data_IF_493587658476
#
_entry.id   IF_493587658476
#
_cell.length_a   1.000
_cell.length_b   1.000
_cell.length_c   1.000
_cell.angle_alpha   90.00
_cell.angle_beta   90.00
_cell.angle_gamma   90.00
#
_symmetry.space_group_name_H-M   'P 1'
#
loop_
_entity.id
_entity.type
_entity.pdbx_description
1 polymer ?
#
# COMPACT_ATOMS: atom_id res chain seq x y z
N UNK A 1 19.78 -1.26 -36.80
CA UNK A 1 18.48 -0.24 -37.46
C UNK A 1 17.56 -0.87 -36.03
N UNK A 2 17.42 -0.31 -35.08
CA UNK A 2 15.95 -0.83 -34.19
C UNK A 2 15.48 0.43 -33.15
N UNK A 3 14.67 0.82 -33.91
CA UNK A 3 13.78 2.09 -33.68
C UNK A 3 13.54 2.57 -32.56
N UNK A 4 13.57 3.26 -31.31
CA UNK A 4 12.84 3.92 -30.12
C UNK A 4 11.66 4.24 -30.42
N UNK A 5 10.35 4.06 -29.17
CA UNK A 5 9.58 4.46 -29.41
C UNK A 5 9.59 5.26 -27.99
N UNK A 6 9.90 6.76 -27.32
CA UNK A 6 9.65 7.41 -26.61
C UNK A 6 7.93 7.19 -26.47
N UNK A 7 7.65 7.03 -25.07
CA UNK A 7 6.05 6.93 -24.73
C UNK A 7 5.49 8.53 -24.54
N UNK A 8 4.76 9.06 -25.46
CA UNK A 8 4.55 10.70 -25.43
C UNK A 8 3.78 10.65 -24.12
N UNK A 9 3.69 11.74 -23.02
CA UNK A 9 2.80 11.86 -21.82
C UNK A 9 1.52 12.36 -22.59
N UNK A 10 0.85 11.21 -22.13
CA UNK A 10 -0.78 11.15 -22.36
C UNK A 10 -1.22 12.39 -20.95
N UNK A 11 -1.25 13.79 -22.10
CA UNK A 11 -2.07 15.00 -21.45
C UNK A 11 -3.69 14.63 -20.88
N UNK A 12 -4.42 13.86 -21.29
CA UNK A 12 -5.82 13.20 -21.23
C UNK A 12 -6.22 12.84 -19.78
N UNK A 13 -5.34 11.91 -18.39
CA UNK A 13 -5.74 11.66 -17.36
C UNK A 13 -6.05 12.29 -16.22
N UNK A 14 -5.90 13.87 -16.68
CA UNK A 14 -5.49 14.63 -15.53
C UNK A 14 -7.18 15.30 -15.68
N UNK A 15 -7.49 16.03 -16.52
CA UNK A 15 -8.71 16.51 -17.01
C UNK A 15 -10.21 15.39 -17.05
N UNK A 16 -9.69 13.67 -16.68
CA UNK A 16 -10.88 12.66 -16.82
C UNK A 16 -11.13 12.47 -14.82
N UNK A 17 -9.64 12.94 -13.62
CA UNK A 17 -9.82 12.97 -12.83
C UNK A 17 -10.35 14.43 -12.20
N UNK A 18 -10.29 15.20 -12.78
CA UNK A 18 -10.88 16.76 -12.82
C UNK A 18 -12.46 16.62 -12.38
N UNK A 19 -12.90 15.77 -13.73
CA UNK A 19 -14.32 15.86 -14.01
C UNK A 19 -14.93 14.74 -13.11
N UNK A 20 -14.73 13.48 -13.12
CA UNK A 20 -15.49 12.83 -12.54
C UNK A 20 -14.97 11.86 -11.57
N UNK A 21 -13.66 12.51 -11.02
CA UNK A 21 -13.18 12.50 -9.34
C UNK A 21 -12.03 11.48 -9.79
N UNK A 22 -11.38 10.91 -8.62
CA UNK A 22 -10.50 10.12 -8.47
C UNK A 22 -10.46 8.76 -8.35
N UNK A 23 -10.18 7.56 -9.15
CA UNK A 23 -10.57 5.83 -8.80
C UNK A 23 -8.95 5.28 -8.29
N UNK A 24 -8.96 5.79 -6.55
CA UNK A 24 -8.18 5.28 -6.28
C UNK A 24 -8.31 3.89 -6.04
N UNK A 25 -7.12 2.96 -6.20
CA UNK A 25 -6.83 1.65 -6.04
C UNK A 25 -5.88 1.10 -5.07
N UNK A 26 -5.81 0.23 -4.37
CA UNK A 26 -4.85 -0.42 -3.26
C UNK A 26 -3.98 -0.50 -4.08
N UNK A 27 -2.69 0.15 -3.76
CA UNK A 27 -1.27 -0.36 -4.71
C UNK A 27 -0.31 -1.20 -3.27
N UNK A 28 -0.50 -1.08 -1.69
CA UNK A 28 -0.28 -1.58 -0.69
C UNK A 28 -0.92 -1.79 -0.13
N UNK A 29 -0.68 -2.86 0.82
CA UNK A 29 -1.04 -3.02 2.51
C UNK A 29 -0.28 -3.22 2.76
N UNK A 30 0.08 -1.65 3.68
CA UNK A 30 1.07 -1.71 4.73
C UNK A 30 0.86 -2.41 5.98
N UNK A 31 -0.49 -2.39 6.56
CA UNK A 31 -0.83 -2.89 7.90
C UNK A 31 -2.82 -3.46 7.43
N UNK A 32 -2.98 -3.65 8.27
CA UNK A 32 -4.57 -3.83 7.99
C UNK A 32 -5.42 -2.58 8.00
N UNK A 33 -4.74 -1.46 8.74
CA UNK A 33 -5.61 -0.14 8.42
C UNK A 33 -4.62 0.61 7.70
N UNK A 34 -3.50 0.59 7.69
CA UNK A 34 -2.63 1.62 6.83
C UNK A 34 -2.25 0.34 5.51
N UNK A 35 -2.88 1.37 4.50
CA UNK A 35 -2.61 1.02 3.07
C UNK A 35 -2.44 2.15 2.28
N UNK A 36 -1.42 2.16 0.82
CA UNK A 36 -1.06 2.86 0.17
C UNK A 36 -2.36 2.55 -1.15
N UNK A 37 -2.34 3.84 -1.77
CA UNK A 37 -3.53 4.18 -2.66
C UNK A 37 -2.99 4.73 -4.14
N UNK A 38 -3.11 4.06 -4.96
CA UNK A 38 -2.75 5.30 -6.32
C UNK A 38 -4.37 5.33 -7.32
N UNK A 39 -3.91 6.70 -8.28
CA UNK A 39 -5.09 6.75 -9.15
C UNK A 39 -4.80 5.97 -10.24
N UNK A 40 -5.09 4.98 -10.79
CA UNK A 40 -5.88 4.20 -11.92
C UNK A 40 -5.42 5.20 -12.99
N UNK A 41 -5.88 6.70 -12.99
CA UNK A 41 -6.09 7.54 -14.53
C UNK A 41 -4.49 8.85 -14.17
N UNK A 42 -4.57 9.16 -12.91
CA UNK A 42 -3.79 10.86 -12.72
C UNK A 42 -2.50 10.08 -11.74
N UNK A 43 -2.47 8.86 -11.66
CA UNK A 43 -1.22 8.16 -10.71
C UNK A 43 -0.80 9.05 -9.39
N UNK A 44 -1.88 10.39 -8.75
CA UNK A 44 -1.80 10.57 -7.46
C UNK A 44 -1.73 9.35 -6.66
N UNK A 45 -1.15 9.48 -5.68
CA UNK A 45 -0.53 8.53 -4.39
C UNK A 45 -1.14 8.86 -3.38
N UNK A 46 -2.00 8.21 -2.39
CA UNK A 46 -2.43 8.91 -0.99
C UNK A 46 -2.24 7.21 0.01
N UNK A 47 -1.99 7.77 0.96
CA UNK A 47 -2.32 6.86 2.11
C UNK A 47 -3.37 7.33 3.39
N UNK A 48 -3.67 5.98 4.13
CA UNK A 48 -4.04 6.08 5.46
C UNK A 48 -3.02 6.98 6.43
N UNK A 49 -3.69 7.83 7.02
CA UNK A 49 -3.38 8.61 7.74
C UNK A 49 -3.74 7.71 9.14
N UNK A 50 -2.94 8.64 10.65
CA UNK A 50 -2.72 8.09 12.01
C UNK A 50 -4.50 8.46 12.57
N UNK A 51 -5.11 8.77 11.82
CA UNK A 51 -6.89 9.80 12.26
C UNK A 51 -7.54 8.27 11.28
N UNK A 52 -7.71 7.61 10.29
CA UNK A 52 -8.07 6.91 9.49
C UNK A 52 -8.14 7.55 8.33
N UNK A 53 -8.03 8.96 8.34
CA UNK A 53 -8.63 10.20 7.01
C UNK A 53 -7.35 9.25 5.68
N UNK A 54 -7.68 10.06 4.63
CA UNK A 54 -6.90 9.40 3.11
C UNK A 54 -6.08 11.03 3.09
N UNK A 55 -4.65 10.87 3.52
CA UNK A 55 -3.79 11.73 2.66
C UNK A 55 -2.40 11.85 1.97
N UNK A 56 -2.08 12.35 1.49
CA UNK A 56 -1.16 12.35 0.08
C UNK A 56 0.02 11.33 0.79
N UNK A 57 0.73 10.76 -0.23
CA UNK A 57 1.79 9.62 0.34
C UNK A 57 2.99 10.69 -0.14
N UNK A 58 3.39 11.38 0.21
CA UNK A 58 4.97 11.89 0.43
C UNK A 58 5.85 11.13 0.42
N UNK A 59 7.00 11.27 0.16
CA UNK A 59 8.31 10.57 0.52
C UNK A 59 8.54 10.19 1.86
N UNK A 60 8.21 11.13 3.00
CA UNK A 60 8.06 11.15 4.66
C UNK A 60 7.48 9.80 4.80
N UNK A 61 6.21 9.97 4.20
CA UNK A 61 5.16 8.94 4.34
C UNK A 61 5.48 7.50 3.76
N UNK A 62 5.89 7.19 2.58
CA UNK A 62 6.74 6.16 2.26
C UNK A 62 8.00 5.59 3.28
N UNK A 63 8.55 6.58 3.34
CA UNK A 63 9.70 5.72 4.47
C UNK A 63 8.63 5.43 6.13
N UNK A 64 8.08 6.01 6.35
CA UNK A 64 6.99 5.62 7.78
C UNK A 64 6.25 4.99 7.67
N UNK A 65 5.47 4.54 6.25
CA UNK A 65 4.85 2.98 6.26
C UNK A 65 5.86 1.88 5.77
N UNK A 66 6.95 2.12 4.85
CA UNK A 66 8.35 0.82 5.18
C UNK A 66 8.71 0.79 6.43
N UNK A 67 9.07 1.36 7.27
CA UNK A 67 9.32 1.21 8.49
C UNK A 67 8.43 0.35 9.29
N UNK A 68 6.63 0.84 9.29
CA UNK A 68 5.24 0.36 9.75
C UNK A 68 4.93 -0.98 9.35
N UNK A 69 5.40 -1.32 8.13
CA UNK A 69 5.22 -2.63 7.57
C UNK A 69 6.35 -3.61 7.71
N UNK A 70 7.87 -3.18 7.99
CA UNK A 70 8.26 -4.18 8.64
C UNK A 70 8.27 -4.71 10.09
N UNK A 71 7.99 -3.83 10.97
CA UNK A 71 7.80 -3.66 12.23
C UNK A 71 6.09 -4.80 12.73
N UNK A 72 5.32 -4.36 11.65
CA UNK A 72 4.06 -5.17 11.55
C UNK A 72 4.50 -6.85 11.53
N UNK A 73 5.03 -6.82 10.15
CA UNK A 73 5.81 -8.03 9.45
C UNK A 73 5.98 -8.93 10.14
N UNK A 74 6.96 -8.43 11.20
CA UNK A 74 7.70 -8.75 12.15
C UNK A 74 7.28 -9.35 13.68
N UNK A 75 5.86 -8.91 13.85
CA UNK A 75 5.07 -9.32 14.98
C UNK A 75 4.59 -10.54 14.49
N UNK A 76 3.65 -10.30 13.19
CA UNK A 76 3.08 -11.61 12.96
C UNK A 76 3.64 -12.69 12.43
N UNK A 77 5.25 -12.59 12.01
CA UNK A 77 5.74 -13.90 12.39
C UNK A 77 5.84 -14.60 13.60
N UNK A 78 6.44 -13.80 14.83
CA UNK A 78 6.55 -13.91 15.99
C UNK A 78 5.25 -14.39 16.92
N UNK A 79 4.17 -14.20 16.05
CA UNK A 79 2.80 -14.48 16.46
C UNK A 79 2.35 -15.83 16.06
N UNK A 80 2.41 -16.27 14.60
CA UNK A 80 2.50 -17.73 13.82
C UNK A 80 3.65 -18.42 14.64
N UNK A 81 4.72 -18.08 14.57
CA UNK A 81 5.75 -19.13 15.28
C UNK A 81 5.09 -19.59 17.04
N UNK A 82 4.63 -18.71 17.88
CA UNK A 82 4.07 -18.85 19.05
C UNK A 82 2.90 -19.71 18.61
N UNK A 83 1.71 -19.81 17.98
CA UNK A 83 0.49 -20.75 17.67
C UNK A 83 1.39 -21.96 17.31
N UNK A 84 2.16 -21.76 16.17
CA UNK A 84 2.69 -23.44 15.92
C UNK A 84 3.31 -24.06 17.12
N UNK A 85 4.23 -23.05 17.85
CA UNK A 85 4.39 -24.13 19.46
C UNK A 85 3.44 -24.15 20.30
N UNK A 86 2.51 -23.87 20.57
CA UNK A 86 1.35 -23.83 21.13
C UNK A 86 0.76 -25.29 20.83
N UNK A 87 0.36 -25.29 19.20
CA UNK A 87 -0.28 -26.62 18.55
C UNK A 87 0.52 -27.93 18.59
N UNK A 88 1.66 -27.88 18.98
CA UNK A 88 2.87 -28.76 19.23
C UNK A 88 2.04 -29.10 20.79
N UNK A 89 1.82 -28.91 21.19
CA UNK A 89 1.16 -29.42 22.55
C UNK A 89 0.52 -31.18 22.74
N UNK A 90 0.99 -32.21 22.92
CA UNK A 90 -0.90 -33.12 22.72
C UNK A 90 -1.55 -32.45 23.37
N UNK A 91 -2.69 -32.50 23.24
CA UNK A 91 -3.94 -32.62 23.88
C UNK A 91 -3.75 -34.03 24.90
N UNK A 92 -3.62 -34.01 25.82
CA UNK A 92 -4.18 -35.22 26.52
C UNK A 92 -5.63 -34.95 26.60
N UNK A 93 -6.20 -36.17 26.18
CA UNK A 93 -7.45 -36.73 26.01
C UNK A 93 -7.21 -37.47 27.81
#
# INVERSE_FOLDING_TARGET
MKKNTASKPSFIPTIFCNLFGHKFQVTKKVTYHVKEYTCSHCKKELTTNSNGSLTELTPKFKEINAILGRIHNARIARLKDKINASSNYPKVV
#
